data_IF_982894540344
#
_entry.id   IF_982894540344
#
_cell.length_a   1.000
_cell.length_b   1.000
_cell.length_c   1.000
_cell.angle_alpha   90.00
_cell.angle_beta   90.00
_cell.angle_gamma   90.00
#
_symmetry.space_group_name_H-M   'P 1'
#
loop_
_entity.id
_entity.type
_entity.pdbx_description
1 polymer ?
#
# COMPACT_ATOMS: atom_id res chain seq x y z
N UNK A 1 8.94 5.86 -27.35
CA UNK A 1 9.10 6.24 -26.03
C UNK A 1 9.53 5.65 -24.82
N UNK A 2 10.17 6.02 -23.90
CA UNK A 2 10.64 5.50 -22.99
C UNK A 2 10.67 6.12 -21.40
N UNK A 3 10.43 5.68 -20.53
CA UNK A 3 10.13 6.05 -19.22
C UNK A 3 11.62 5.98 -18.21
N UNK A 4 11.81 7.26 -18.32
CA UNK A 4 13.40 7.11 -17.47
C UNK A 4 13.19 7.75 -16.52
N UNK A 5 13.68 6.37 -15.36
CA UNK A 5 13.81 6.74 -13.56
C UNK A 5 15.20 6.92 -13.28
N UNK A 6 15.51 8.30 -12.93
CA UNK A 6 16.83 8.35 -12.13
C UNK A 6 16.92 8.55 -10.57
N UNK A 7 17.75 8.19 -9.94
CA UNK A 7 18.13 8.12 -8.37
C UNK A 7 18.20 9.42 -8.27
N UNK A 8 17.51 10.00 -7.30
CA UNK A 8 18.20 11.03 -6.44
C UNK A 8 19.10 11.05 -4.95
N UNK A 9 19.30 12.38 -4.37
CA UNK A 9 19.48 11.90 -3.07
C UNK A 9 18.76 11.76 -2.31
N UNK A 10 19.08 10.85 -1.07
CA UNK A 10 17.75 10.90 0.01
C UNK A 10 16.89 11.93 0.36
N UNK A 11 15.84 12.32 0.54
CA UNK A 11 15.22 13.31 1.17
C UNK A 11 15.65 13.74 2.86
N UNK A 12 16.24 12.43 3.65
CA UNK A 12 16.39 12.67 4.56
C UNK A 12 17.69 11.40 4.76
N UNK A 13 18.59 11.89 4.99
CA UNK A 13 19.90 10.74 5.65
C UNK A 13 19.52 10.52 6.89
N UNK A 14 19.33 9.51 7.19
CA UNK A 14 19.41 8.69 8.26
C UNK A 14 20.51 8.41 8.32
N UNK A 15 21.29 9.02 9.47
CA UNK A 15 23.23 8.11 9.01
C UNK A 15 23.09 7.05 9.91
N UNK A 16 22.34 6.50 11.05
CA UNK A 16 22.66 4.98 11.50
C UNK A 16 21.92 4.08 10.59
N UNK A 17 21.17 4.31 9.37
CA UNK A 17 20.29 2.97 8.60
C UNK A 17 19.55 2.20 9.77
N UNK A 18 19.10 2.53 11.14
CA UNK A 18 18.57 1.70 11.78
C UNK A 18 18.05 0.59 12.00
N UNK A 19 17.35 0.34 10.78
CA UNK A 19 16.66 -0.60 10.20
C UNK A 19 17.36 -1.68 9.35
N UNK A 20 18.81 -1.19 9.33
CA UNK A 20 19.54 -2.58 8.45
C UNK A 20 19.71 -3.39 9.50
N UNK A 21 20.15 -4.58 9.05
CA UNK A 21 20.36 -5.65 9.96
C UNK A 21 21.14 -6.72 9.19
N UNK A 22 22.27 -6.81 9.82
CA UNK A 22 23.85 -7.73 9.20
C UNK A 22 24.44 -7.10 8.44
N UNK A 23 25.16 -6.02 8.20
CA UNK A 23 25.60 -5.01 7.40
C UNK A 23 27.24 -5.33 7.68
N UNK A 24 27.40 -6.34 6.55
CA UNK A 24 29.34 -6.91 6.72
C UNK A 24 30.16 -5.97 6.33
N UNK A 25 29.04 -5.06 5.13
CA UNK A 25 30.33 -4.09 4.39
C UNK A 25 29.47 -3.23 4.11
N UNK A 26 29.89 -1.83 3.30
CA UNK A 26 29.09 -0.76 2.59
C UNK A 26 28.72 -1.01 1.09
N UNK A 27 29.65 -2.40 0.70
CA UNK A 27 29.50 -2.87 -0.62
C UNK A 27 28.46 -4.00 -0.91
N UNK A 28 27.84 -4.53 0.29
CA UNK A 28 26.64 -5.46 0.17
C UNK A 28 25.80 -5.97 0.88
N UNK A 29 25.55 -4.03 0.64
CA UNK A 29 24.46 -3.69 1.59
C UNK A 29 24.10 -4.49 3.56
N UNK A 30 22.87 -4.35 3.68
CA UNK A 30 21.72 -5.01 4.40
C UNK A 30 21.42 -6.46 4.31
N UNK A 31 21.34 -7.90 4.94
CA UNK A 31 20.94 -8.73 4.60
C UNK A 31 19.20 -9.01 4.97
N UNK A 32 19.17 -8.16 5.94
CA UNK A 32 17.85 -8.25 6.21
C UNK A 32 17.32 -6.84 7.03
N UNK A 33 16.07 -6.91 7.48
CA UNK A 33 15.28 -5.03 8.12
C UNK A 33 15.16 -5.55 9.48
N UNK A 34 14.36 -4.73 10.12
CA UNK A 34 13.81 -4.62 11.30
C UNK A 34 12.83 -2.99 11.63
N UNK A 35 11.96 -3.46 12.43
CA UNK A 35 11.47 -2.30 12.90
C UNK A 35 11.80 -1.50 13.88
N UNK A 36 12.80 -0.01 13.47
CA UNK A 36 13.76 0.45 14.67
C UNK A 36 12.94 0.88 16.15
N UNK A 37 11.52 1.15 15.88
CA UNK A 37 10.91 2.03 17.17
C UNK A 37 10.55 0.90 17.98
N UNK A 38 10.44 2.01 18.83
CA UNK A 38 9.95 1.36 19.93
C UNK A 38 7.88 0.92 19.95
N UNK A 39 7.35 1.08 18.97
CA UNK A 39 6.24 1.24 18.58
C UNK A 39 6.09 -0.42 17.96
N UNK A 40 7.19 -1.17 17.85
CA UNK A 40 7.21 -2.17 17.25
C UNK A 40 7.30 -3.16 18.29
N UNK A 41 7.20 -4.41 18.57
CA UNK A 41 7.02 -5.84 19.39
C UNK A 41 7.48 -7.02 18.63
N UNK A 42 8.44 -7.50 18.38
CA UNK A 42 8.57 -8.50 17.60
C UNK A 42 7.74 -9.49 18.26
N UNK A 43 7.65 -10.04 19.51
CA UNK A 43 7.05 -11.24 20.42
C UNK A 43 5.26 -11.22 19.72
N UNK A 44 4.72 -10.39 19.34
CA UNK A 44 3.69 -10.06 18.97
C UNK A 44 3.44 -11.44 17.29
N UNK A 45 4.49 -11.61 16.59
CA UNK A 45 4.43 -11.25 14.94
C UNK A 45 4.79 -13.33 14.86
N UNK A 46 5.81 -14.08 16.06
CA UNK A 46 6.02 -15.22 15.98
C UNK A 46 5.87 -16.39 16.51
N UNK A 47 5.97 -17.82 15.98
CA UNK A 47 5.44 -18.97 15.29
C UNK A 47 4.77 -19.62 17.06
N UNK A 48 4.69 -18.97 18.02
CA UNK A 48 4.42 -18.94 19.01
C UNK A 48 3.04 -18.26 19.00
N UNK A 49 3.06 -16.89 19.08
CA UNK A 49 1.53 -16.11 18.73
C UNK A 49 1.09 -17.16 17.88
N UNK A 50 1.24 -17.31 16.81
CA UNK A 50 0.58 -18.19 15.40
C UNK A 50 0.18 -19.26 15.81
N UNK A 51 0.70 -20.32 16.16
CA UNK A 51 0.03 -21.08 17.33
C UNK A 51 -0.86 -20.98 18.12
N UNK A 52 -1.03 -20.12 19.25
CA UNK A 52 -1.86 -19.58 19.68
C UNK A 52 -3.18 -18.94 19.57
N UNK A 53 -3.10 -17.93 18.45
CA UNK A 53 -4.12 -17.83 17.65
C UNK A 53 -4.98 -18.40 16.81
N UNK A 54 -4.12 -19.32 16.13
CA UNK A 54 -4.58 -20.21 15.35
C UNK A 54 -5.42 -21.74 16.39
N UNK A 55 -4.94 -22.28 17.10
CA UNK A 55 -5.19 -23.31 17.65
C UNK A 55 -5.74 -23.19 19.72
N UNK A 56 -5.88 -21.95 19.75
CA UNK A 56 -6.16 -21.43 21.30
C UNK A 56 -7.75 -22.02 21.97
N UNK A 57 -7.39 -22.40 22.88
CA UNK A 57 -9.30 -22.57 23.46
C UNK A 57 -10.11 -21.62 23.04
N UNK A 58 -9.55 -20.14 23.47
CA UNK A 58 -10.21 -19.14 23.05
C UNK A 58 -10.76 -18.30 21.73
N UNK A 59 -10.39 -19.00 21.05
CA UNK A 59 -10.08 -19.02 19.51
C UNK A 59 -11.83 -18.14 19.33
N UNK A 60 -12.40 -17.59 18.22
CA UNK A 60 -13.94 -17.34 18.05
C UNK A 60 -13.85 -17.77 16.95
N UNK A 61 -15.34 -17.71 16.29
CA UNK A 61 -16.05 -18.74 15.75
C UNK A 61 -15.57 -18.40 14.09
N UNK A 62 -15.56 -19.02 13.08
CA UNK A 62 -15.81 -18.53 11.93
C UNK A 62 -16.53 -17.79 11.10
N UNK A 63 -16.50 -16.29 10.82
CA UNK A 63 -16.98 -15.38 10.51
C UNK A 63 -17.25 -15.58 8.97
N UNK A 64 -18.43 -16.14 8.52
CA UNK A 64 -18.89 -16.49 6.74
C UNK A 64 -18.71 -14.58 6.06
N UNK A 65 -17.78 -14.90 4.67
CA UNK A 65 -18.18 -13.70 4.57
C UNK A 65 -19.68 -13.85 3.92
N UNK A 66 -20.29 -12.70 4.07
CA UNK A 66 -22.14 -12.50 4.01
C UNK A 66 -21.57 -13.06 2.44
N UNK A 67 -23.36 -14.05 2.07
CA UNK A 67 -23.60 -14.22 0.88
C UNK A 67 -24.56 -13.59 -0.21
N UNK A 68 -24.92 -12.51 0.66
CA UNK A 68 -25.43 -11.26 0.08
C UNK A 68 -24.60 -10.01 -0.42
N UNK A 69 -24.48 -10.05 -1.86
CA UNK A 69 -23.19 -9.04 -2.11
C UNK A 69 -24.08 -7.59 -2.01
N UNK A 70 -25.01 -7.54 -1.41
CA UNK A 70 -25.52 -5.77 -1.18
C UNK A 70 -25.10 -5.55 0.25
N UNK A 71 -24.55 -6.36 1.19
CA UNK A 71 -23.89 -6.28 2.12
C UNK A 71 -22.61 -5.64 2.45
N UNK A 72 -22.01 -6.16 0.71
CA UNK A 72 -19.99 -6.18 0.62
C UNK A 72 -20.32 -4.54 -0.08
N UNK A 73 -18.87 -4.45 -0.11
CA UNK A 73 -18.18 -3.37 -1.02
C UNK A 73 -19.10 -3.46 -2.51
N UNK A 74 -19.15 -2.05 -2.98
CA UNK A 74 -19.71 -2.14 -4.50
C UNK A 74 -18.53 -2.38 -5.62
N UNK A 75 -18.73 -3.22 -6.30
CA UNK A 75 -17.72 -3.01 -7.53
C UNK A 75 -18.54 -2.61 -8.48
N UNK A 76 -17.92 -1.80 -9.44
CA UNK A 76 -18.66 -0.79 -10.63
C UNK A 76 -17.38 -0.66 -11.53
N UNK A 77 -17.70 -0.68 -12.85
CA UNK A 77 -16.83 -0.55 -14.20
C UNK A 77 -16.13 0.64 -13.90
N UNK A 78 -14.88 0.67 -14.19
CA UNK A 78 -13.75 1.67 -14.37
C UNK A 78 -14.22 2.54 -15.59
N UNK A 79 -13.81 3.99 -14.78
CA UNK A 79 -13.81 5.00 -15.75
C UNK A 79 -11.97 4.95 -16.06
N UNK A 80 -11.43 4.58 -17.26
CA UNK A 80 -10.14 4.55 -17.81
C UNK A 80 -9.81 6.10 -18.43
N UNK A 81 -10.43 7.25 -18.57
CA UNK A 81 -10.59 8.39 -18.78
C UNK A 81 -9.39 8.96 -18.22
N UNK A 82 -8.62 10.15 -18.84
CA UNK A 82 -7.55 10.68 -18.22
C UNK A 82 -7.95 12.31 -17.69
N UNK A 83 -7.10 12.12 -16.18
CA UNK A 83 -7.59 12.93 -15.61
C UNK A 83 -6.76 14.86 -16.31
N UNK A 84 -7.78 15.57 -16.40
CA UNK A 84 -7.52 17.10 -16.93
C UNK A 84 -6.22 17.84 -16.26
N UNK A 85 -6.20 17.35 -14.60
CA UNK A 85 -5.17 18.17 -13.89
C UNK A 85 -4.67 17.03 -12.91
N UNK A 86 -3.42 16.93 -12.45
CA UNK A 86 -3.01 16.42 -10.84
C UNK A 86 -3.61 14.60 -10.92
N UNK A 87 -3.69 14.24 -9.81
CA UNK A 87 -3.87 12.43 -10.13
C UNK A 87 -5.29 12.05 -10.03
N UNK A 88 -5.53 11.56 -11.05
CA UNK A 88 -6.93 10.05 -10.67
C UNK A 88 -6.42 8.72 -9.88
N UNK A 89 -7.29 8.72 -9.16
CA UNK A 89 -6.54 7.43 -8.00
C UNK A 89 -7.88 6.25 -8.38
N UNK A 90 -7.93 5.31 -8.69
CA UNK A 90 -8.86 4.28 -9.08
C UNK A 90 -8.60 3.38 -8.02
N UNK A 91 -9.53 2.68 -7.28
CA UNK A 91 -9.21 1.55 -6.33
C UNK A 91 -9.95 0.43 -7.36
N UNK A 92 -8.58 -0.05 -6.94
CA UNK A 92 -8.77 -1.91 -7.66
C UNK A 92 -9.21 -2.82 -6.80
N UNK A 93 -9.44 -2.68 -5.60
CA UNK A 93 -9.65 -3.46 -4.18
C UNK A 93 -8.15 -3.91 -3.98
N UNK A 94 -8.48 -4.05 -1.92
CA UNK A 94 -7.45 -4.28 -1.24
C UNK A 94 -6.42 -3.43 -1.14
N UNK A 95 -5.04 -3.15 -1.19
CA UNK A 95 -4.48 -2.34 -1.98
C UNK A 95 -3.86 -1.83 -2.98
N UNK A 96 -4.56 -2.44 -4.13
CA UNK A 96 -4.29 -2.11 -5.49
C UNK A 96 -5.42 -1.09 -5.78
N UNK A 97 -4.33 -0.35 -6.67
CA UNK A 97 -4.73 1.37 -7.15
C UNK A 97 -4.28 1.37 -8.53
N UNK A 98 -5.00 2.23 -9.08
CA UNK A 98 -4.42 2.76 -10.78
C UNK A 98 -4.49 4.14 -9.81
N UNK A 99 -3.09 4.63 -10.18
CA UNK A 99 -3.18 5.95 -10.12
C UNK A 99 -3.01 6.72 -12.02
N UNK A 100 -3.61 7.47 -12.20
CA UNK A 100 -3.04 8.09 -13.91
C UNK A 100 -2.82 9.65 -13.24
N UNK A 101 -1.69 10.55 -14.07
CA UNK A 101 -1.15 11.91 -14.16
C UNK A 101 -1.75 12.11 -15.20
N UNK A 102 -1.98 13.37 -14.58
CA UNK A 102 -2.47 14.67 -15.74
C UNK A 102 -1.37 14.21 -16.77
N UNK A 103 -2.10 14.55 -18.09
CA UNK A 103 -1.09 14.80 -19.44
C UNK A 103 -0.74 16.47 -19.46
N UNK A 104 0.87 16.01 -19.04
CA UNK A 104 1.48 17.67 -19.37
C UNK A 104 1.53 17.91 -21.39
N UNK A 105 2.15 19.49 -21.11
CA UNK A 105 2.19 19.83 -22.38
C UNK A 105 3.24 19.64 -23.01
N UNK A 106 3.47 19.26 -24.15
CA UNK A 106 3.93 18.35 -25.24
C UNK A 106 4.45 16.84 -24.79
N UNK A 107 3.57 16.15 -23.70
CA UNK A 107 3.31 14.91 -23.60
C UNK A 107 1.86 14.05 -24.64
N UNK A 108 2.16 12.92 -25.29
CA UNK A 108 1.15 12.34 -25.63
C UNK A 108 -0.09 11.81 -24.97
N UNK A 109 0.21 11.84 -23.42
CA UNK A 109 -0.39 11.30 -21.95
C UNK A 109 0.78 11.47 -20.87
N UNK A 110 -0.73 11.03 -19.97
CA UNK A 110 -0.29 11.14 -18.21
C UNK A 110 0.83 9.80 -18.45
N UNK A 111 1.46 9.88 -16.94
CA UNK A 111 2.06 8.48 -16.65
C UNK A 111 1.41 8.00 -15.79
N UNK A 112 1.32 6.46 -15.99
CA UNK A 112 -0.07 5.63 -15.26
C UNK A 112 0.88 4.53 -14.49
N UNK A 113 0.35 4.20 -13.47
CA UNK A 113 1.12 3.62 -12.53
C UNK A 113 0.14 2.84 -11.44
N UNK A 114 0.55 1.70 -11.30
CA UNK A 114 0.09 0.64 -10.07
C UNK A 114 0.17 0.28 -8.89
N UNK A 115 -0.34 0.90 -7.98
CA UNK A 115 0.60 0.34 -6.55
C UNK A 115 0.22 -0.88 -6.24
N UNK A 116 0.70 -2.18 -5.74
CA UNK A 116 0.37 -3.27 -5.13
C UNK A 116 -0.68 -3.96 -6.05
N UNK A 117 -0.32 -4.14 -7.41
CA UNK A 117 -1.65 -4.78 -7.88
C UNK A 117 -2.08 -6.18 -8.09
N UNK A 118 -3.13 -6.51 -7.91
CA UNK A 118 -3.56 -8.41 -7.46
C UNK A 118 -4.82 -8.28 -8.12
N UNK A 119 -4.86 -9.13 -9.11
CA UNK A 119 -5.71 -9.56 -9.77
C UNK A 119 -6.23 -10.97 -9.30
N UNK A 120 -5.20 -11.28 -9.25
CA UNK A 120 -5.26 -13.47 -9.27
C UNK A 120 -6.45 -13.71 -8.21
N UNK A 121 -6.98 -15.08 -8.42
CA UNK A 121 -8.13 -15.25 -7.09
C UNK A 121 -7.91 -15.35 -5.83
N UNK A 122 -6.45 -15.91 -5.68
CA UNK A 122 -6.10 -16.62 -4.43
C UNK A 122 -4.56 -15.12 -3.92
N UNK A 123 -4.67 -15.28 -2.74
CA UNK A 123 -2.90 -14.48 -2.57
C UNK A 123 -2.29 -15.30 -1.60
N UNK A 124 -1.48 -16.29 -2.95
CA UNK A 124 -1.11 -17.47 -2.09
C UNK A 124 0.11 -17.69 -2.87
N UNK A 125 1.35 -18.47 -2.38
CA UNK A 125 2.13 -19.38 -3.11
C UNK A 125 1.37 -19.97 -4.15
N UNK A 126 0.14 -20.39 -4.10
CA UNK A 126 -0.48 -21.89 -4.62
C UNK A 126 -1.59 -21.56 -4.92
N UNK A 127 -1.88 -21.45 -6.12
CA UNK A 127 -3.09 -21.93 -6.82
C UNK A 127 -4.38 -22.14 -5.89
N UNK A 128 -4.16 -23.46 -5.44
CA UNK A 128 -5.37 -24.64 -5.12
C UNK A 128 -5.75 -23.79 -3.28
N UNK A 129 -4.82 -23.53 -2.59
CA UNK A 129 -4.81 -23.29 -1.11
C UNK A 129 -5.01 -21.57 -0.80
N UNK A 130 -4.88 -21.17 0.24
CA UNK A 130 -4.59 -19.88 0.75
C UNK A 130 -5.81 -18.69 0.86
N UNK A 131 -6.05 -17.44 1.00
CA UNK A 131 -6.71 -16.46 0.77
C UNK A 131 -7.46 -16.82 -0.55
N UNK A 132 -8.87 -16.46 -0.58
CA UNK A 132 -9.53 -16.71 -2.05
C UNK A 132 -10.27 -14.80 -1.96
N UNK A 133 -9.89 -14.07 -2.61
CA UNK A 133 -10.87 -13.03 -2.96
C UNK A 133 -12.44 -13.42 -2.66
N UNK A 134 -13.05 -12.43 -2.18
CA UNK A 134 -14.85 -12.63 -2.39
C UNK A 134 -15.02 -11.25 -2.87
N UNK A 135 -14.24 -10.33 -3.32
CA UNK A 135 -14.94 -9.23 -4.04
C UNK A 135 -14.11 -9.41 -5.52
N UNK A 136 -14.66 -10.02 -6.81
CA UNK A 136 -13.80 -9.37 -8.27
C UNK A 136 -13.19 -8.02 -8.50
N UNK A 137 -11.96 -8.41 -9.25
CA UNK A 137 -11.49 -6.99 -9.69
C UNK A 137 -12.62 -6.16 -10.37
N UNK A 138 -12.51 -5.16 -10.66
CA UNK A 138 -13.53 -4.02 -11.13
C UNK A 138 -13.34 -4.02 -12.86
N UNK A 139 -12.26 -5.00 -13.14
CA UNK A 139 -12.16 -5.25 -14.60
C UNK A 139 -11.13 -6.30 -15.07
N UNK A 140 -11.08 -6.93 -16.00
CA UNK A 140 -10.14 -7.95 -16.03
C UNK A 140 -8.41 -7.25 -16.32
N UNK A 141 -7.60 -8.06 -15.99
CA UNK A 141 -6.28 -7.33 -16.18
C UNK A 141 -6.00 -7.78 -17.98
N UNK A 142 -6.18 -8.28 -18.59
CA UNK A 142 -6.60 -7.69 -20.14
C UNK A 142 -6.89 -6.59 -20.58
N UNK A 143 -8.14 -6.19 -19.98
CA UNK A 143 -8.81 -5.15 -20.28
C UNK A 143 -7.88 -3.94 -19.72
N UNK A 144 -7.51 -3.96 -18.23
CA UNK A 144 -6.45 -2.64 -17.35
C UNK A 144 -5.97 -2.41 -18.51
N UNK A 145 -4.82 -3.54 -19.14
CA UNK A 145 -3.61 -3.30 -20.00
C UNK A 145 -3.67 -2.94 -21.56
N UNK A 146 -4.57 -3.26 -22.09
CA UNK A 146 -4.93 -2.38 -23.34
C UNK A 146 -5.81 -1.69 -23.19
N UNK A 147 -6.67 -0.55 -22.25
CA UNK A 147 -7.02 0.49 -21.82
C UNK A 147 -6.26 1.41 -21.54
N UNK A 148 -5.48 1.11 -20.78
CA UNK A 148 -4.13 1.80 -19.65
C UNK A 148 -2.93 1.30 -20.02
N UNK A 149 -2.55 2.36 -21.01
CA UNK A 149 -0.41 1.22 -20.86
C UNK A 149 -0.32 1.88 -19.61
N UNK A 150 0.11 1.04 -18.59
CA UNK A 150 0.72 1.09 -17.30
C UNK A 150 2.65 1.05 -17.27
N UNK A 151 2.89 2.47 -16.86
CA UNK A 151 4.38 2.75 -16.94
C UNK A 151 5.14 2.04 -16.07
N UNK A 152 4.63 1.88 -14.22
CA UNK A 152 5.24 1.82 -13.31
C UNK A 152 4.57 0.98 -12.76
N UNK A 153 5.17 0.06 -11.70
CA UNK A 153 4.09 -0.64 -10.66
C UNK A 153 5.16 -0.85 -9.23
N UNK A 154 4.65 0.27 -8.69
CA UNK A 154 4.97 0.38 -7.38
C UNK A 154 4.53 -0.89 -6.28
N UNK A 155 5.59 -1.60 -5.42
CA UNK A 155 5.61 -2.60 -4.63
C UNK A 155 5.76 -1.68 -2.86
N UNK A 156 4.70 -2.11 -2.38
CA UNK A 156 5.48 -2.16 -0.97
C UNK A 156 5.96 -2.78 -0.32
N UNK A 157 5.65 -4.08 -0.47
CA UNK A 157 6.44 -4.97 0.27
C UNK A 157 5.88 -6.54 -0.37
N UNK A 158 6.91 -7.24 -0.26
CA UNK A 158 7.17 -8.81 -0.81
C UNK A 158 5.05 -10.18 -0.46
N UNK A 159 4.59 -9.32 0.55
CA UNK A 159 3.74 -10.15 0.76
C UNK A 159 2.73 -10.78 -0.53
N UNK A 160 1.93 -11.87 -0.86
CA UNK A 160 1.38 -12.55 -1.63
C UNK A 160 -0.05 -11.30 -1.97
N UNK A 161 -0.50 -10.69 -0.86
CA UNK A 161 -1.68 -10.00 -0.97
C UNK A 161 -1.31 -8.27 -1.47
N UNK A 162 -0.29 -8.18 -1.97
CA UNK A 162 0.62 -6.71 -2.54
C UNK A 162 1.62 -7.22 -3.51
N UNK A 163 2.06 -8.54 -3.51
CA UNK A 163 2.96 -8.88 -4.87
C UNK A 163 2.47 -10.52 -5.40
N UNK A 164 1.53 -10.18 -6.08
CA UNK A 164 0.56 -11.42 -7.03
C UNK A 164 1.71 -11.56 -8.41
N UNK A 165 2.45 -12.51 -8.23
CA UNK A 165 3.20 -13.05 -9.29
C UNK A 165 2.65 -12.93 -10.71
N UNK A 166 1.40 -13.64 -11.09
CA UNK A 166 0.89 -13.84 -12.08
C UNK A 166 0.63 -12.16 -12.78
N UNK A 167 0.18 -11.45 -11.81
CA UNK A 167 -0.14 -10.13 -12.24
C UNK A 167 0.79 -9.18 -12.48
N UNK A 168 2.25 -9.79 -11.77
CA UNK A 168 3.45 -8.80 -12.22
C UNK A 168 4.13 -9.61 -13.44
N UNK A 169 4.16 -11.17 -13.46
CA UNK A 169 4.51 -11.16 -14.74
C UNK A 169 3.47 -10.79 -16.12
N UNK A 170 1.96 -11.11 -16.02
CA UNK A 170 1.50 -10.61 -17.24
C UNK A 170 1.90 -9.27 -17.61
N UNK A 171 1.85 -8.27 -16.25
CA UNK A 171 2.43 -6.47 -16.76
C UNK A 171 3.91 -6.64 -17.42
N UNK A 172 4.70 -7.12 -17.14
CA UNK A 172 5.87 -7.36 -17.87
C UNK A 172 6.07 -8.46 -18.85
N UNK A 173 5.34 -9.27 -19.21
CA UNK A 173 5.24 -9.52 -20.60
C UNK A 173 4.41 -8.44 -21.61
N UNK A 174 3.36 -7.70 -20.89
CA UNK A 174 2.80 -7.03 -22.09
C UNK A 174 3.16 -6.10 -22.62
N UNK A 175 4.11 -5.28 -21.63
CA UNK A 175 4.96 -4.11 -21.47
C UNK A 175 6.22 -4.25 -21.68
N UNK A 176 7.00 -5.36 -21.22
CA UNK A 176 8.28 -5.35 -21.57
C UNK A 176 9.22 -4.60 -21.17
N UNK A 177 9.99 -3.38 -22.24
CA UNK A 177 11.16 -2.16 -21.90
C UNK A 177 10.42 -1.18 -21.66
N UNK A 178 8.96 -1.00 -21.33
CA UNK A 178 8.70 0.21 -21.05
C UNK A 178 7.77 0.31 -20.01
N UNK A 179 7.79 -1.10 -18.91
CA UNK A 179 7.17 -1.00 -17.25
C UNK A 179 8.88 -0.84 -17.08
N UNK A 180 8.63 0.43 -15.49
CA UNK A 180 9.14 -0.15 -14.00
C UNK A 180 8.91 -0.73 -13.48
N UNK A 181 9.45 -1.53 -12.67
CA UNK A 181 9.04 -1.98 -11.24
C UNK A 181 9.87 -1.07 -10.20
N UNK A 182 8.81 -0.54 -9.60
CA UNK A 182 10.21 0.15 -8.07
C UNK A 182 9.50 -0.49 -6.62
N UNK A 183 10.16 -0.60 -5.83
CA UNK A 183 10.30 -1.92 -5.33
C UNK A 183 10.88 -1.16 -4.06
N UNK A 184 10.94 -1.79 -2.29
CA UNK A 184 11.91 -1.65 -1.28
C UNK A 184 12.81 -2.33 -1.48
N UNK A 185 14.30 -2.33 -0.73
CA UNK A 185 16.23 -2.81 -1.38
C UNK A 185 15.49 -3.94 -0.48
N UNK A 186 16.13 -5.15 -1.48
CA UNK A 186 16.16 -6.55 -1.26
C UNK A 186 14.95 -7.25 -2.58
N UNK A 187 14.29 -6.83 -3.11
CA UNK A 187 13.01 -7.20 -3.70
C UNK A 187 13.38 -7.53 -5.12
N UNK A 188 14.42 -7.22 -5.49
CA UNK A 188 14.96 -7.17 -6.87
C UNK A 188 15.47 -9.22 -6.91
N UNK A 189 15.86 -9.57 -5.63
CA UNK A 189 15.84 -11.21 -5.88
C UNK A 189 14.48 -11.70 -6.30
N UNK A 190 13.48 -11.85 -5.86
CA UNK A 190 12.79 -12.14 -6.31
C UNK A 190 12.21 -11.78 -7.51
N UNK A 191 12.01 -10.75 -7.74
CA UNK A 191 11.19 -10.04 -8.75
C UNK A 191 11.95 -10.72 -10.36
N UNK A 192 13.44 -10.99 -10.31
CA UNK A 192 14.53 -11.37 -10.94
C UNK A 192 13.89 -12.78 -11.06
N UNK A 193 13.81 -13.70 -10.21
CA UNK A 193 13.46 -14.74 -10.05
C UNK A 193 12.71 -15.53 -11.05
N UNK A 194 11.65 -14.52 -10.44
CA UNK A 194 10.10 -14.62 -11.92
C UNK A 194 10.32 -14.32 -13.30
N UNK A 195 11.27 -13.69 -13.35
CA UNK A 195 11.89 -13.22 -14.85
C UNK A 195 11.81 -11.91 -15.38
N UNK A 196 11.91 -10.90 -14.29
CA UNK A 196 11.86 -9.98 -14.79
C UNK A 196 13.38 -9.58 -14.75
N UNK A 197 13.27 -8.74 -15.70
CA UNK A 197 14.84 -8.44 -15.92
C UNK A 197 15.56 -7.13 -14.84
N UNK A 198 16.83 -7.49 -14.76
CA UNK A 198 17.25 -6.30 -13.63
C UNK A 198 17.25 -4.91 -13.94
N UNK A 199 17.23 -4.27 -15.35
CA UNK A 199 17.17 -3.27 -15.91
C UNK A 199 16.26 -2.59 -15.69
N UNK A 200 15.06 -3.18 -15.69
CA UNK A 200 13.08 -3.13 -15.03
C UNK A 200 13.20 -2.71 -13.60
N UNK A 201 14.23 -3.31 -12.52
CA UNK A 201 13.45 -3.04 -11.41
C UNK A 201 14.32 -1.76 -10.81
N UNK A 202 14.01 -0.83 -9.81
CA UNK A 202 14.56 0.07 -9.31
C UNK A 202 14.11 -0.76 -7.44
N UNK A 203 15.49 -0.70 -6.75
CA UNK A 203 15.24 -0.86 -5.50
C UNK A 203 15.72 0.27 -4.43
N UNK A 204 14.82 1.20 -3.60
CA UNK A 204 14.83 2.17 -2.66
C UNK A 204 14.76 1.67 -1.61
N UNK A 205 15.82 2.27 -0.85
CA UNK A 205 16.09 2.03 0.57
C UNK A 205 14.89 3.29 1.00
N UNK A 206 14.90 3.35 2.37
CA UNK A 206 14.14 4.42 3.05
C UNK A 206 14.55 5.99 2.97
N UNK A 207 13.64 6.67 2.62
CA UNK A 207 14.30 8.01 2.20
C UNK A 207 14.78 7.74 0.61
N UNK A 208 15.18 7.14 -0.07
CA UNK A 208 15.56 7.37 -1.37
C UNK A 208 14.16 7.79 -2.12
N UNK A 209 15.04 8.40 -3.02
CA UNK A 209 13.94 9.31 -4.09
C UNK A 209 14.29 8.83 -5.73
N UNK A 210 13.49 8.47 -6.51
CA UNK A 210 13.47 9.25 -7.92
C UNK A 210 12.84 9.66 -8.66
N UNK A 211 13.06 10.29 -9.37
CA UNK A 211 12.24 11.00 -10.41
C UNK A 211 12.36 10.58 -11.97
N UNK A 212 11.15 10.42 -12.27
CA UNK A 212 10.39 9.82 -13.92
C UNK A 212 10.22 11.09 -14.24
N UNK A 213 10.87 10.89 -15.82
CA UNK A 213 10.88 11.46 -16.90
C UNK A 213 10.08 11.14 -17.90
N UNK A 214 9.36 11.98 -18.55
CA UNK A 214 9.16 11.31 -19.87
C UNK A 214 8.80 12.43 -20.57
N UNK A 215 9.53 12.07 -21.64
CA UNK A 215 9.91 13.02 -22.87
C UNK A 215 9.29 11.89 -24.60
N UNK A 216 8.61 12.95 -25.40
CA UNK A 216 8.07 12.55 -26.73
C UNK A 216 8.97 12.89 -27.71
N UNK A 217 9.74 14.21 -27.46
CA UNK A 217 11.08 14.93 -28.06
C UNK A 217 12.42 14.36 -27.22
N UNK A 218 13.58 14.13 -27.39
CA UNK A 218 14.67 13.65 -26.82
C UNK A 218 15.00 15.35 -26.59
N UNK A 219 14.78 16.42 -26.89
CA UNK A 219 15.14 17.88 -26.43
C UNK A 219 14.48 17.88 -25.30
N UNK A 220 13.69 17.46 -25.07
CA UNK A 220 12.68 18.27 -24.09
C UNK A 220 12.30 16.96 -23.04
N UNK A 221 13.50 16.86 -21.77
CA UNK A 221 13.30 16.01 -20.76
C UNK A 221 12.79 17.07 -19.60
N UNK A 222 11.56 16.82 -19.62
CA UNK A 222 10.67 17.24 -18.30
C UNK A 222 10.51 16.28 -17.49
N UNK A 223 10.73 16.39 -16.40
CA UNK A 223 10.57 15.52 -14.71
C UNK A 223 8.73 15.46 -14.59
N UNK A 224 8.43 14.69 -14.61
CA UNK A 224 6.91 14.61 -14.21
C UNK A 224 6.36 14.48 -13.30
N UNK A 225 7.10 13.25 -12.37
CA UNK A 225 6.59 13.19 -11.06
C UNK A 225 8.14 12.31 -10.02
N UNK A 226 7.75 12.69 -9.04
CA UNK A 226 8.90 12.23 -7.87
C UNK A 226 8.25 11.38 -6.80
N UNK A 227 8.33 10.21 -6.34
CA UNK A 227 8.50 9.33 -5.83
C UNK A 227 9.38 8.82 -4.94
N UNK A 228 9.36 8.90 -3.37
CA UNK A 228 9.75 8.71 -2.60
C UNK A 228 9.69 7.67 -1.59
N UNK A 229 10.44 6.73 -1.56
CA UNK A 229 10.36 5.26 -0.18
C UNK A 229 10.07 5.45 0.52
N UNK A 230 9.18 5.51 1.78
CA UNK A 230 8.96 6.07 3.31
C UNK A 230 9.14 4.95 3.77
N UNK A 231 9.29 5.31 5.52
CA UNK A 231 9.45 4.55 6.02
C UNK A 231 8.00 3.76 6.43
N UNK A 232 7.79 2.35 6.92
CA UNK A 232 6.38 1.54 7.76
C UNK A 232 6.71 1.22 8.61
N UNK A 233 5.68 0.36 9.35
CA UNK A 233 6.32 -0.68 10.20
C UNK A 233 5.37 -1.71 9.51
N UNK A 234 6.68 -2.52 9.03
CA UNK A 234 5.93 -4.01 9.08
C UNK A 234 6.46 -4.88 8.91
N UNK A 235 6.61 -5.87 7.90
CA UNK A 235 7.38 -6.95 7.63
C UNK A 235 6.95 -7.77 6.08
N UNK A 236 8.20 -8.64 5.79
CA UNK A 236 8.10 -8.99 4.26
C UNK A 236 8.56 -10.66 4.71
N UNK A 237 7.69 -11.93 3.90
CA UNK A 237 7.97 -12.56 3.33
C UNK A 237 7.44 -13.32 2.59
N UNK A 238 8.17 -14.14 1.26
CA UNK A 238 7.47 -15.21 0.65
C UNK A 238 7.81 -16.69 1.02
N UNK A 239 8.63 -17.11 1.55
CA UNK A 239 8.71 -18.35 1.51
C UNK A 239 8.91 -18.61 3.46
N UNK A 240 9.11 -20.07 3.95
CA UNK A 240 9.51 -19.84 5.12
C UNK A 240 10.74 -19.78 5.99
N UNK A 241 11.78 -19.24 5.15
CA UNK A 241 12.97 -18.97 5.42
C UNK A 241 13.58 -17.58 5.07
N UNK A 242 12.54 -16.75 4.77
CA UNK A 242 12.93 -15.37 4.37
C UNK A 242 12.20 -14.64 4.20
N UNK A 243 11.76 -14.39 6.23
CA UNK A 243 11.30 -13.60 6.51
C UNK A 243 12.14 -12.46 6.99
N UNK A 244 11.82 -11.10 6.76
CA UNK A 244 12.45 -9.75 6.98
C UNK A 244 14.07 -9.76 6.30
N UNK A 245 14.16 -10.91 5.18
CA UNK A 245 15.09 -10.38 3.97
C UNK A 245 15.03 -9.02 2.70
N UNK A 246 13.80 -8.84 2.84
CA UNK A 246 13.02 -7.70 1.91
C UNK A 246 12.88 -6.86 2.66
N UNK A 247 13.18 -5.58 2.00
CA UNK A 247 12.21 -4.24 2.71
C UNK A 247 11.24 -3.99 2.61
N UNK A 248 10.10 -3.50 3.62
CA UNK A 248 9.03 -2.94 3.41
C UNK A 248 8.83 -1.44 3.20
N UNK A 249 8.33 -0.92 2.75
CA UNK A 249 8.11 0.67 2.60
C UNK A 249 6.44 1.58 2.59
N UNK A 250 6.32 2.39 2.56
CA UNK A 250 5.41 3.23 2.10
C UNK A 250 5.98 4.24 0.93
N UNK A 251 5.00 4.61 0.23
CA UNK A 251 4.93 5.85 -1.01
C UNK A 251 4.47 7.05 -1.01
N UNK A 252 5.70 8.07 -0.91
CA UNK A 252 4.80 9.77 -0.95
C UNK A 252 5.30 10.04 -2.64
N UNK A 253 4.55 10.69 -3.25
CA UNK A 253 4.45 10.57 -4.67
C UNK A 253 4.12 12.43 -4.83
N UNK A 254 4.80 13.35 -5.46
CA UNK A 254 4.67 14.84 -5.88
C UNK A 254 4.42 14.55 -7.84
N UNK A 255 3.22 14.99 -8.12
CA UNK A 255 3.29 15.38 -9.30
C UNK A 255 3.84 16.92 -9.41
N UNK A 256 4.94 16.71 -10.14
CA UNK A 256 6.10 18.15 -10.38
C UNK A 256 5.16 19.35 -11.37
N UNK A 257 4.57 19.21 -11.93
CA UNK A 257 3.56 20.28 -12.54
C UNK A 257 2.57 20.95 -11.93
N UNK A 258 1.81 20.30 -11.08
CA UNK A 258 0.47 20.23 -10.25
C UNK A 258 0.92 20.79 -8.66
N UNK A 259 2.12 20.39 -8.75
CA UNK A 259 2.44 19.74 -7.07
C UNK A 259 1.32 19.22 -6.10
N UNK A 260 0.53 18.54 -6.57
CA UNK A 260 -0.18 17.86 -6.22
C UNK A 260 0.54 16.21 -5.40
N UNK A 261 0.23 16.13 -4.64
CA UNK A 261 0.89 15.09 -3.69
C UNK A 261 0.04 13.80 -2.98
N UNK A 262 0.64 12.60 -3.49
CA UNK A 262 -0.51 11.42 -2.49
C UNK A 262 0.71 10.23 -1.70
N UNK A 263 -0.25 9.84 -0.90
CA UNK A 263 0.17 8.85 0.19
C UNK A 263 0.09 7.68 -0.30
N UNK A 264 0.80 6.39 -0.19
CA UNK A 264 0.58 5.59 -0.23
C UNK A 264 0.81 4.48 0.67
N UNK A 265 0.56 4.69 1.98
CA UNK A 265 1.22 3.60 2.90
C UNK A 265 1.80 2.36 2.93
N UNK A 266 1.35 1.33 1.69
CA UNK A 266 1.26 0.18 2.01
C UNK A 266 0.61 -0.46 3.14
N UNK A 267 0.98 -1.93 3.53
CA UNK A 267 0.22 -2.29 4.62
C UNK A 267 1.46 -2.16 5.92
N UNK A 268 0.97 -1.48 7.10
CA UNK A 268 1.48 -0.80 8.29
C UNK A 268 0.71 -0.56 9.19
N UNK A 269 1.35 -0.91 10.71
CA UNK A 269 1.19 -0.63 11.89
C UNK A 269 1.26 0.84 12.31
N UNK A 270 0.73 1.30 13.24
CA UNK A 270 1.24 2.18 14.05
C UNK A 270 1.95 2.23 15.31
N UNK A 271 1.24 1.03 16.14
CA UNK A 271 1.44 0.56 17.65
C UNK A 271 1.19 -0.70 17.84
N UNK A 272 2.07 -1.33 18.52
CA UNK A 272 1.73 -2.67 18.95
C UNK A 272 1.20 -2.61 20.32
N UNK A 273 0.25 -3.82 20.63
CA UNK A 273 -0.43 -3.67 21.66
C UNK A 273 -1.05 -5.42 22.66
N UNK A 274 -0.29 -5.22 23.71
CA UNK A 274 -0.12 -7.31 23.72
C UNK A 274 -0.88 -7.77 23.85
N UNK A 275 -2.57 -7.24 24.26
CA UNK A 275 -3.66 -7.85 24.22
C UNK A 275 -5.18 -7.85 23.78
N UNK A 276 -6.07 -8.65 23.37
CA UNK A 276 -6.84 -8.08 22.79
C UNK A 276 -8.17 -8.00 23.40
N UNK A 277 -8.86 -7.03 23.36
CA UNK A 277 -10.12 -6.27 23.79
C UNK A 277 -9.67 -5.24 24.90
N UNK A 278 -8.77 -4.80 24.31
CA UNK A 278 -8.59 -3.42 24.75
C UNK A 278 -9.25 -2.12 24.47
N UNK A 279 -9.87 -1.28 25.23
CA UNK A 279 -10.63 -0.22 24.82
C UNK A 279 -9.69 0.33 23.53
N UNK A 280 -10.30 1.73 23.19
CA UNK A 280 -9.47 2.67 21.90
C UNK A 280 -8.50 3.51 22.78
N UNK A 281 -9.16 3.62 24.02
CA UNK A 281 -8.39 5.08 25.43
C UNK A 281 -6.93 3.94 26.22
N UNK A 282 -6.97 2.49 25.61
CA UNK A 282 -5.96 2.06 26.31
C UNK A 282 -5.00 1.74 25.25
N UNK A 283 -5.58 0.95 24.12
CA UNK A 283 -4.46 1.12 22.92
C UNK A 283 -3.87 2.34 22.70
N UNK A 284 -4.55 3.38 22.93
CA UNK A 284 -3.85 4.59 22.67
C UNK A 284 -2.43 5.38 23.99
N UNK A 285 -2.46 4.45 24.62
CA UNK A 285 -0.92 4.73 25.50
C UNK A 285 -0.03 4.35 25.12
N UNK A 286 -0.22 3.29 24.15
CA UNK A 286 1.12 2.31 23.58
C UNK A 286 1.85 3.57 22.50
N UNK A 287 3.36 3.23 22.65
CA UNK A 287 3.99 3.52 21.94
C UNK A 287 3.51 4.26 20.47
N UNK A 288 3.52 5.30 19.83
CA UNK A 288 3.13 5.26 17.98
C UNK A 288 4.67 5.46 17.14
N UNK A 289 4.38 4.91 16.23
CA UNK A 289 5.63 4.86 15.22
C UNK A 289 5.83 6.03 14.26
N UNK A 290 7.07 6.96 15.08
CA UNK A 290 7.54 8.12 14.78
C UNK A 290 7.46 8.50 13.38
N UNK A 291 7.78 7.31 12.26
CA UNK A 291 7.77 7.83 11.01
C UNK A 291 6.75 8.49 10.59
N UNK A 292 5.38 8.13 10.67
CA UNK A 292 4.64 9.02 9.84
C UNK A 292 4.68 10.20 10.22
N UNK A 293 4.74 10.74 11.57
CA UNK A 293 4.94 12.20 11.57
C UNK A 293 6.16 12.67 11.11
N UNK A 294 6.84 12.18 10.75
CA UNK A 294 8.44 12.09 10.03
C UNK A 294 7.87 12.41 8.78
N UNK A 295 7.39 11.74 8.35
CA UNK A 295 6.81 11.55 6.87
C UNK A 295 5.61 13.10 6.87
N UNK A 296 4.97 13.21 7.54
CA UNK A 296 4.25 14.51 7.51
C UNK A 296 4.75 15.83 7.63
N UNK A 297 5.98 16.21 8.43
CA UNK A 297 6.60 16.71 8.44
C UNK A 297 7.75 17.21 7.20
N UNK A 298 8.42 16.21 6.55
CA UNK A 298 9.66 16.23 5.55
C UNK A 298 8.35 16.71 4.14
N UNK A 299 7.29 15.82 3.84
CA UNK A 299 6.59 15.72 2.67
C UNK A 299 5.17 15.87 2.44
N UNK A 300 4.81 16.07 3.60
CA UNK A 300 3.14 16.54 3.80
C UNK A 300 2.95 17.87 3.88
N UNK A 301 2.25 18.74 3.47
CA UNK A 301 0.93 17.33 3.42
C UNK A 301 0.36 17.43 2.19
N UNK A 302 -0.14 16.22 2.45
CA UNK A 302 -0.54 15.36 1.31
C UNK A 302 -2.10 15.76 0.62
N UNK A 303 -2.34 15.85 -0.81
CA UNK A 303 -3.99 16.39 -1.12
C UNK A 303 -4.68 14.83 -1.01
N UNK A 304 -4.08 13.61 -1.21
CA UNK A 304 -4.81 12.20 -0.91
C UNK A 304 -3.80 11.63 -0.07
N UNK A 305 -4.37 10.42 0.74
CA UNK A 305 -4.04 8.96 1.63
C UNK A 305 -4.62 7.93 1.35
N UNK A 306 -3.72 6.89 1.19
CA UNK A 306 -4.41 5.71 1.02
C UNK A 306 -3.68 4.66 2.69
N UNK A 307 -4.94 4.41 2.98
CA UNK A 307 -4.40 3.88 4.45
C UNK A 307 -5.24 2.72 4.89
N UNK A 308 -4.24 1.71 5.26
CA UNK A 308 -5.41 0.47 5.32
C UNK A 308 -6.13 0.52 6.75
N UNK A 309 -6.93 0.06 6.64
CA UNK A 309 -8.39 -0.11 7.66
C UNK A 309 -8.65 -1.56 8.29
N UNK A 310 -8.38 -2.91 8.05
CA UNK A 310 -8.57 -4.15 7.65
C UNK A 310 -7.26 -4.79 8.28
N UNK A 311 -7.37 -6.26 8.20
CA UNK A 311 -6.51 -7.63 8.89
C UNK A 311 -6.41 -7.51 10.08
N UNK A 312 -6.30 -6.55 10.75
CA UNK A 312 -6.08 -5.94 12.01
C UNK A 312 -6.41 -6.47 13.01
N UNK A 313 -7.06 -7.75 13.43
CA UNK A 313 -7.61 -8.38 14.48
C UNK A 313 -7.14 -9.58 14.57
N UNK A 314 -6.61 -10.43 15.34
CA UNK A 314 -6.87 -10.15 16.61
C UNK A 314 -5.39 -9.42 16.95
N UNK A 315 -5.96 -7.70 17.59
CA UNK A 315 -4.96 -6.75 18.09
C UNK A 315 -3.74 -7.37 19.03
N UNK A 316 -3.62 -8.66 19.81
CA UNK A 316 -2.64 -9.01 20.18
C UNK A 316 -1.60 -9.72 19.09
N UNK A 317 -1.64 -10.07 18.08
CA UNK A 317 -1.25 -10.67 16.71
C UNK A 317 -0.31 -9.77 15.83
N UNK A 318 -1.43 -8.72 15.21
CA UNK A 318 -1.84 -8.39 13.97
C UNK A 318 -1.60 -6.64 14.54
N UNK A 319 -1.54 -6.26 15.42
CA UNK A 319 -1.09 -4.72 16.02
C UNK A 319 0.20 -4.59 15.33
N UNK A 320 1.34 -5.13 15.51
CA UNK A 320 2.64 -5.23 14.95
C UNK A 320 2.69 -4.22 13.76
N UNK A 321 1.93 -5.22 12.80
CA UNK A 321 2.26 -5.13 11.47
C UNK A 321 0.99 -4.76 11.07
N UNK A 322 -0.20 -4.18 11.30
CA UNK A 322 -1.57 -3.40 10.74
C UNK A 322 -1.86 -2.47 11.68
N UNK A 323 -2.51 -1.43 11.35
CA UNK A 323 -3.09 -0.33 11.99
C UNK A 323 -5.00 -0.87 12.16
N UNK A 324 -5.49 -0.72 13.05
CA UNK A 324 -6.79 -0.34 13.11
C UNK A 324 -7.58 0.63 12.47
N UNK A 325 -8.74 1.05 12.76
CA UNK A 325 -9.16 2.32 12.35
C UNK A 325 -9.24 3.34 12.62
N UNK A 326 -8.58 3.37 14.38
CA UNK A 326 -8.19 4.57 15.11
C UNK A 326 -7.11 5.05 14.58
N UNK A 327 -5.71 3.60 14.48
CA UNK A 327 -4.39 4.03 14.14
C UNK A 327 -4.40 4.51 12.84
N UNK A 328 -5.08 4.30 11.84
CA UNK A 328 -4.46 4.86 10.88
C UNK A 328 -5.59 6.55 10.51
N UNK A 329 -6.45 6.38 11.51
CA UNK A 329 -6.70 7.82 11.86
C UNK A 329 -5.42 9.03 12.14
N UNK A 330 -5.29 8.77 13.37
CA UNK A 330 -3.84 8.85 14.03
C UNK A 330 -2.60 9.26 12.76
N UNK A 331 -2.67 8.52 11.86
CA UNK A 331 -1.42 8.18 10.68
C UNK A 331 -1.69 9.09 9.61
N UNK A 332 -3.29 9.35 9.51
CA UNK A 332 -4.04 10.50 8.72
C UNK A 332 -3.46 11.98 9.36
N UNK A 333 -3.74 12.17 10.49
CA UNK A 333 -3.06 13.35 11.17
C UNK A 333 -1.76 13.53 11.00
N UNK A 334 -0.62 12.70 11.25
CA UNK A 334 0.66 12.39 11.30
C UNK A 334 1.56 12.79 9.94
N UNK A 335 0.63 11.93 8.97
CA UNK A 335 0.91 12.45 7.59
C UNK A 335 0.98 13.96 7.48
N UNK A 336 -0.02 14.37 7.73
CA UNK A 336 -0.92 15.84 7.48
C UNK A 336 -1.61 15.74 5.86
N UNK A 337 -2.43 14.45 6.02
CA UNK A 337 -3.01 14.64 4.85
C UNK A 337 -4.37 14.81 4.76
N UNK A 338 -4.99 15.83 3.75
CA UNK A 338 -6.13 16.79 3.77
C UNK A 338 -7.29 16.01 3.66
N UNK A 339 -7.09 14.81 2.44
CA UNK A 339 -8.14 13.65 2.28
C UNK A 339 -7.71 12.51 2.74
N UNK A 340 -8.31 11.14 3.31
CA UNK A 340 -7.44 9.95 3.08
C UNK A 340 -9.02 9.04 2.88
N UNK A 341 -8.39 7.83 1.93
CA UNK A 341 -9.29 7.01 1.84
C UNK A 341 -8.60 5.61 2.47
N UNK A 342 -9.77 4.65 3.11
CA UNK A 342 -9.32 3.83 3.45
C UNK A 342 -8.89 2.20 2.39
N UNK A 343 -8.28 1.44 2.38
CA UNK A 343 -7.93 0.02 1.80
C UNK A 343 -8.00 -0.84 2.98
N UNK A 344 -6.98 -1.81 1.89
CA UNK A 344 -6.58 -3.51 2.56
C UNK A 344 -7.92 -4.07 3.14
N UNK A 345 -8.94 -3.58 2.42
CA UNK A 345 -10.23 -4.76 2.98
C UNK A 345 -11.02 -4.30 1.79
N UNK A 346 -11.98 -4.98 2.26
CA UNK A 346 -13.34 -5.52 1.28
C UNK A 346 -13.27 -6.13 -0.19
N UNK A 347 -12.08 -6.99 -0.20
CA UNK A 347 -11.66 -7.97 -1.78
C UNK A 347 -11.09 -9.06 -1.26
N UNK A 348 -10.18 -9.47 -0.55
CA UNK A 348 -9.63 -10.64 0.59
C UNK A 348 -9.74 -10.64 1.56
N UNK A 349 -9.98 -11.43 2.54
CA UNK A 349 -10.06 -11.88 3.62
C UNK A 349 -8.64 -12.84 3.97
N UNK A 350 -7.55 -12.48 4.82
CA UNK A 350 -6.51 -13.19 5.74
C UNK A 350 -7.11 -14.50 5.97
N UNK A 351 -5.74 -15.28 6.16
CA UNK A 351 -5.74 -16.39 6.88
C UNK A 351 -6.29 -16.74 8.31
N UNK A 352 -6.20 -16.15 9.06
CA UNK A 352 -6.39 -15.79 10.29
C UNK A 352 -7.55 -14.89 10.52
N UNK A 353 -7.59 -13.64 10.19
CA UNK A 353 -8.83 -13.05 10.41
C UNK A 353 -10.09 -13.08 9.77
N UNK A 354 -10.25 -14.37 9.06
CA UNK A 354 -11.72 -15.39 9.06
C UNK A 354 -12.13 -15.55 9.90
N UNK A 355 -11.30 -15.94 11.66
CA UNK A 355 -12.23 -15.92 12.70
C UNK A 355 -12.24 -15.15 13.75
N UNK A 356 -12.26 -13.49 12.96
CA UNK A 356 -11.61 -12.28 13.83
C UNK A 356 -11.69 -11.24 13.70
N UNK A 357 -11.99 -10.92 12.83
CA UNK A 357 -12.84 -10.00 11.77
C UNK A 357 -13.98 -10.36 10.64
N UNK A 358 -14.70 -9.43 11.20
CA UNK A 358 -15.94 -9.42 10.28
C UNK A 358 -16.11 -8.35 8.77
N UNK A 359 -15.52 -9.35 7.73
CA UNK A 359 -15.28 -8.81 6.57
C UNK A 359 -16.15 -7.06 6.57
N UNK A 360 -17.07 -6.94 7.31
CA UNK A 360 -17.87 -5.60 7.21
C UNK A 360 -17.44 -4.23 8.73
N UNK A 361 -17.01 -5.13 9.49
CA UNK A 361 -15.80 -4.40 10.60
C UNK A 361 -15.03 -3.31 10.15
N UNK A 362 -14.14 -3.23 9.06
CA UNK A 362 -12.94 -2.26 8.75
C UNK A 362 -13.33 -0.80 8.18
N UNK A 363 -14.86 -0.78 7.11
CA UNK A 363 -15.24 0.28 6.83
C UNK A 363 -16.18 1.13 8.29
N UNK A 364 -17.04 0.06 8.88
CA UNK A 364 -17.56 0.55 10.09
C UNK A 364 -16.80 1.34 11.07
N UNK A 365 -16.17 0.81 11.46
CA UNK A 365 -14.98 1.41 12.53
C UNK A 365 -14.14 2.29 11.98
N UNK A 366 -13.55 2.27 10.66
CA UNK A 366 -12.96 3.45 10.11
C UNK A 366 -14.03 4.76 10.18
N UNK A 367 -15.13 4.60 9.90
CA UNK A 367 -16.22 5.64 10.04
C UNK A 367 -16.40 6.31 11.37
N UNK A 368 -16.54 5.16 12.27
CA UNK A 368 -16.48 5.56 14.07
C UNK A 368 -15.42 6.03 14.02
N UNK A 369 -14.20 5.76 13.79
CA UNK A 369 -13.09 6.46 14.09
C UNK A 369 -12.96 8.23 13.83
N UNK A 370 -13.21 8.19 12.50
CA UNK A 370 -13.46 9.34 11.74
C UNK A 370 -14.50 10.34 12.74
N UNK A 371 -15.54 9.91 12.87
CA UNK A 371 -16.45 10.75 13.26
C UNK A 371 -15.89 11.16 14.85
N UNK A 372 -15.54 10.42 15.87
CA UNK A 372 -15.32 10.33 17.16
C UNK A 372 -14.02 11.36 17.10
N UNK A 373 -13.18 11.57 15.80
CA UNK A 373 -12.18 12.42 15.89
C UNK A 373 -12.33 13.88 15.14
N UNK A 374 -13.74 14.14 14.71
CA UNK A 374 -14.57 15.14 14.14
C UNK A 374 -14.28 15.59 12.85
N UNK A 375 -13.36 14.20 12.11
CA UNK A 375 -13.55 14.24 10.85
C UNK A 375 -14.98 14.59 9.80
N UNK A 376 -14.49 15.19 8.63
CA UNK A 376 -15.99 15.31 8.02
C UNK A 376 -15.78 13.63 7.16
N UNK A 377 -16.99 12.85 6.90
CA UNK A 377 -17.58 11.88 6.26
C UNK A 377 -17.55 12.11 4.83
N UNK A 378 -16.80 10.98 4.39
CA UNK A 378 -17.59 11.34 2.70
C UNK A 378 -19.17 10.44 2.46
N UNK A 379 -19.89 10.74 2.54
CA UNK A 379 -21.08 9.92 2.54
C UNK A 379 -21.34 9.39 0.96
N UNK A 380 -21.86 8.28 0.66
CA UNK A 380 -21.49 7.56 -0.45
C UNK A 380 -22.83 8.24 -1.53
N UNK A 381 -22.16 8.53 -2.71
CA UNK A 381 -22.61 9.81 -3.90
C UNK A 381 -22.60 10.78 -3.79
N UNK A 382 -22.20 11.33 -2.94
CA UNK A 382 -21.30 13.08 -2.59
C UNK A 382 -20.69 13.13 -3.32
N UNK A 383 -21.06 14.85 -4.10
CA UNK A 383 -20.41 15.43 -5.08
C UNK A 383 -18.81 15.43 -5.01
N UNK A 384 -17.71 15.47 -5.75
CA UNK A 384 -16.03 15.50 -5.22
C UNK A 384 -15.83 16.70 -4.84
N UNK A 385 -16.50 17.95 -4.55
CA UNK A 385 -16.71 19.47 -4.20
C UNK A 385 -17.20 19.42 -3.14
N UNK A 386 -17.72 18.74 -2.14
CA UNK A 386 -18.19 18.68 -1.28
C UNK A 386 -16.67 18.25 -0.11
N UNK A 387 -16.61 19.11 0.54
CA UNK A 387 -15.54 19.19 1.93
C UNK A 387 -15.38 18.31 2.81
N UNK A 388 -14.91 16.22 2.58
CA UNK A 388 -14.75 15.69 3.16
C UNK A 388 -13.09 15.62 3.52
N UNK A 389 -12.98 14.81 4.47
CA UNK A 389 -11.32 14.61 4.78
C UNK A 389 -11.13 13.12 5.15
N UNK A 390 -11.92 12.12 5.25
CA UNK A 390 -12.34 10.81 5.68
C UNK A 390 -13.16 9.96 4.75
N UNK A 391 -12.61 8.92 4.11
CA UNK A 391 -13.46 8.57 3.65
C UNK A 391 -13.70 7.02 2.45
N UNK A 392 -14.32 6.23 1.81
CA UNK A 392 -14.50 5.01 1.48
C UNK A 392 -14.49 5.35 0.03
N UNK A 393 -13.93 4.13 -1.28
CA UNK A 393 -14.14 3.77 -1.90
C UNK A 393 -14.81 2.71 -2.97
N UNK A 394 -16.03 2.85 -3.30
CA UNK A 394 -16.36 1.60 -4.21
C UNK A 394 -15.33 0.76 -4.97
N UNK A 395 -15.49 -0.50 -5.25
CA UNK A 395 -14.03 -0.94 -5.83
C UNK A 395 -14.53 -0.54 -7.57
N UNK A 396 -13.36 0.16 -8.24
CA UNK A 396 -13.57 0.19 -9.33
C UNK A 396 -13.84 2.32 -9.33
N UNK A 397 -14.35 2.43 -8.42
CA UNK A 397 -14.36 4.09 -8.16
C UNK A 397 -13.26 4.79 -8.08
N UNK A 398 -13.22 6.04 -8.86
CA UNK A 398 -11.75 7.18 -9.03
C UNK A 398 -12.28 8.49 -8.05
N UNK A 399 -11.08 9.26 -7.89
CA UNK A 399 -11.06 10.15 -7.05
C UNK A 399 -9.65 11.27 -8.37
N UNK A 400 -10.58 12.30 -8.64
CA UNK A 400 -9.26 13.58 -8.85
C UNK A 400 -9.07 14.17 -7.95
N UNK A 401 -7.87 14.36 -7.41
CA UNK A 401 -7.35 15.52 -6.89
C UNK A 401 -6.31 16.76 -7.13
#
# INVERSE_FOLDING_TARGET
>A
MRIEVSLRRPVHEDKEKSHHVNVTNAAHGPRSFKNPWPSHDDSHGGFVAFLKCRFGRDRPHFVPVPGNRGELVPVQPIDFSEPRSGFKVTWLGHASFLLQCATLDGAARGVNLLFDPVFSKRTSPVSFLGPKRYSPPPCTLAELVASVPIDLVLLSHNHYDHSDTATLRYLYRERNSDIRFIAALGNSRWLRRMGIKAGQIHELDWWDAIEVRRGDDPSVEKACLQIVCTPAQHTSARGPFDRNQDLWCSFALEDLSSHKKVYFSGDTAYRSVPQNGLSVKEEARYPCCPAFKQIGDLLGPFDLAMLPIGLCTPRSFMSAVHCNAWDSIEMHQDIRSKRSIGMHWGTVRGFLSRYYEDVRDPPRRWREAALEKKYKWREKGESPTEEWEVGLLDVGESLVV
#
